data_IF_438129087418
#
_entry.id   IF_438129087418
#
_cell.length_a   1.000
_cell.length_b   1.000
_cell.length_c   1.000
_cell.angle_alpha   90.00
_cell.angle_beta   90.00
_cell.angle_gamma   90.00
#
_symmetry.space_group_name_H-M   'P 1'
#
loop_
_entity.id
_entity.type
_entity.pdbx_description
1 polymer ?
#
# COMPACT_ATOMS: atom_id res chain seq x y z
N UNK A 1 -23.18 23.75 -30.88
CA UNK A 1 -22.03 24.75 -30.82
C UNK A 1 -20.86 24.91 -29.14
N UNK A 2 -22.18 25.60 -28.24
CA UNK A 2 -21.48 25.70 -26.85
C UNK A 2 -21.21 24.48 -26.49
N UNK A 3 -21.51 23.21 -26.20
CA UNK A 3 -20.95 22.00 -26.05
C UNK A 3 -20.13 21.76 -26.56
N UNK A 4 -20.11 21.54 -27.82
CA UNK A 4 -18.42 21.32 -28.39
C UNK A 4 -17.12 22.01 -27.67
N UNK A 5 -17.55 23.25 -27.88
CA UNK A 5 -16.83 24.63 -27.24
C UNK A 5 -15.97 24.33 -25.85
N UNK A 6 -17.01 24.09 -25.00
CA UNK A 6 -17.18 23.38 -23.70
C UNK A 6 -15.60 22.59 -23.51
N UNK A 7 -16.13 21.37 -24.23
CA UNK A 7 -15.58 19.97 -23.83
C UNK A 7 -14.18 20.44 -24.69
N UNK A 8 -14.18 20.67 -25.70
CA UNK A 8 -12.75 20.95 -26.68
C UNK A 8 -11.89 21.97 -25.24
N UNK A 9 -12.37 23.09 -24.49
CA UNK A 9 -11.61 24.15 -23.41
C UNK A 9 -11.47 23.33 -22.65
N UNK A 10 -12.02 22.67 -22.13
CA UNK A 10 -11.60 21.66 -20.70
C UNK A 10 -10.53 20.48 -21.21
N UNK A 11 -10.80 20.10 -22.27
CA UNK A 11 -9.96 19.23 -23.53
C UNK A 11 -8.42 19.56 -23.22
N UNK A 12 -8.30 20.77 -23.72
CA UNK A 12 -7.30 22.01 -23.72
C UNK A 12 -6.52 22.30 -22.18
N UNK A 13 -7.27 22.52 -20.86
CA UNK A 13 -7.66 23.14 -19.74
C UNK A 13 -6.61 22.06 -19.09
N UNK A 14 -7.00 20.69 -19.94
CA UNK A 14 -6.43 19.53 -18.92
C UNK A 14 -4.63 19.24 -19.09
N UNK A 15 -4.37 19.61 -20.40
CA UNK A 15 -3.06 19.98 -20.48
C UNK A 15 -2.01 20.90 -20.06
N UNK A 16 -3.08 22.19 -19.73
CA UNK A 16 -2.04 23.21 -18.92
C UNK A 16 -1.71 22.66 -17.35
N UNK A 17 -2.88 21.80 -16.54
CA UNK A 17 -3.40 21.71 -15.21
C UNK A 17 -2.29 20.35 -15.27
N UNK A 18 -2.24 19.23 -16.23
CA UNK A 18 -1.88 18.08 -15.93
C UNK A 18 -0.15 18.09 -15.85
N UNK A 19 0.24 17.59 -14.20
CA UNK A 19 1.58 18.30 -14.34
C UNK A 19 2.17 16.76 -14.36
N UNK A 20 3.63 16.67 -14.57
CA UNK A 20 4.06 14.78 -14.25
C UNK A 20 5.06 14.71 -12.83
N UNK A 21 4.51 13.67 -12.24
CA UNK A 21 4.69 13.75 -10.99
C UNK A 21 6.13 12.31 -10.99
N UNK A 22 7.05 13.13 -10.69
CA UNK A 22 7.97 12.36 -10.56
C UNK A 22 8.66 12.11 -9.40
N UNK A 23 8.80 10.99 -8.40
CA UNK A 23 8.90 10.85 -7.18
C UNK A 23 10.34 10.40 -7.14
N UNK A 24 11.29 10.12 -5.97
CA UNK A 24 12.26 9.77 -5.79
C UNK A 24 12.32 8.17 -6.12
N UNK A 25 11.20 7.62 -5.28
CA UNK A 25 10.64 6.23 -4.85
C UNK A 25 11.21 5.54 -6.54
N UNK A 26 10.25 6.17 -7.27
CA UNK A 26 10.34 5.01 -9.15
C UNK A 26 12.10 5.24 -9.37
N UNK A 27 13.04 5.94 -8.72
CA UNK A 27 14.70 5.93 -9.56
C UNK A 27 15.59 4.65 -8.87
N UNK A 28 14.32 3.65 -8.17
CA UNK A 28 15.01 2.70 -7.59
C UNK A 28 14.50 1.36 -8.38
N UNK A 29 13.32 1.94 -9.23
CA UNK A 29 12.30 0.78 -9.93
C UNK A 29 12.22 0.57 -10.99
N UNK A 30 12.83 -0.77 -11.77
CA UNK A 30 12.98 -1.49 -12.96
C UNK A 30 11.65 -1.84 -13.46
N UNK A 31 11.29 -1.38 -15.01
CA UNK A 31 9.81 -1.89 -15.59
C UNK A 31 10.20 -3.11 -15.72
N UNK A 32 9.04 -3.82 -16.24
CA UNK A 32 8.08 -4.31 -15.02
C UNK A 32 8.51 -4.24 -13.85
N UNK A 33 7.96 -3.28 -13.06
CA UNK A 33 8.17 -3.28 -11.07
C UNK A 33 7.47 -4.56 -10.72
N UNK A 34 7.81 -5.70 -9.60
CA UNK A 34 7.84 -6.68 -8.87
C UNK A 34 7.19 -6.18 -7.73
N UNK A 35 6.17 -6.67 -6.91
CA UNK A 35 5.92 -6.49 -5.59
C UNK A 35 5.39 -7.25 -5.34
N UNK A 36 6.18 -7.94 -3.58
CA UNK A 36 5.38 -9.25 -3.15
C UNK A 36 4.59 -8.81 -1.77
N UNK A 37 3.00 -8.67 -2.83
CA UNK A 37 1.35 -8.53 -1.73
C UNK A 37 1.76 -9.43 -0.39
N UNK A 38 1.87 -8.77 0.72
CA UNK A 38 2.03 -9.46 2.05
C UNK A 38 3.64 -10.37 2.24
N UNK A 39 4.22 -10.13 1.79
CA UNK A 39 5.56 -11.10 1.64
C UNK A 39 5.27 -11.99 0.59
N UNK A 40 4.41 -12.53 0.23
CA UNK A 40 3.95 -13.37 -0.99
C UNK A 40 3.07 -14.74 -0.24
N UNK A 41 2.08 -13.99 0.38
CA UNK A 41 1.30 -15.16 1.25
C UNK A 41 1.17 -16.25 1.12
N UNK A 42 0.91 -16.50 -0.33
CA UNK A 42 0.32 -17.98 -1.02
C UNK A 42 1.29 -18.87 -0.98
N UNK A 43 2.72 -18.82 -0.60
CA UNK A 43 3.58 -19.45 -0.42
C UNK A 43 4.38 -19.54 1.03
N UNK A 44 4.44 -18.53 1.76
CA UNK A 44 5.16 -18.44 2.77
C UNK A 44 4.23 -18.08 4.02
N UNK A 45 4.08 -18.00 5.31
CA UNK A 45 3.30 -17.39 6.39
C UNK A 45 3.27 -16.01 6.10
N UNK A 46 2.21 -15.32 5.88
CA UNK A 46 1.57 -13.69 5.66
C UNK A 46 2.52 -12.73 6.24
N UNK A 47 2.95 -12.18 6.13
CA UNK A 47 4.13 -10.61 6.37
C UNK A 47 5.10 -11.59 7.38
N UNK A 48 5.36 -12.31 7.01
CA UNK A 48 6.72 -13.15 8.75
C UNK A 48 8.27 -12.94 7.44
N UNK A 49 9.26 -12.72 8.22
CA UNK A 49 10.63 -12.88 7.68
C UNK A 49 10.86 -13.56 6.67
N UNK A 50 10.04 -14.80 6.68
CA UNK A 50 11.02 -16.18 5.95
C UNK A 50 10.24 -15.34 4.68
N UNK A 51 8.55 -14.88 4.61
CA UNK A 51 8.05 -14.10 2.89
C UNK A 51 8.65 -13.58 2.53
N UNK A 52 9.20 -12.08 3.32
CA UNK A 52 9.95 -11.35 2.80
C UNK A 52 11.02 -11.63 2.06
N UNK A 53 11.95 -12.38 3.49
CA UNK A 53 13.46 -12.95 2.54
C UNK A 53 13.42 -13.25 1.33
N UNK A 54 12.34 -14.55 1.21
CA UNK A 54 12.25 -15.44 0.06
C UNK A 54 11.99 -14.81 -1.60
N UNK A 55 10.82 -13.32 -1.18
CA UNK A 55 10.82 -12.69 -2.02
C UNK A 55 11.99 -11.83 -2.52
N UNK A 56 12.62 -11.33 -1.65
CA UNK A 56 13.62 -10.40 -1.74
C UNK A 56 14.52 -11.46 -2.39
N UNK A 57 15.11 -13.10 -2.05
CA UNK A 57 16.29 -13.48 -2.33
C UNK A 57 15.96 -14.05 -4.41
N UNK A 58 14.79 -13.75 -4.66
CA UNK A 58 14.16 -14.01 -5.89
C UNK A 58 13.35 -13.05 -6.67
N UNK A 59 14.75 -12.00 -5.93
CA UNK A 59 14.57 -10.42 -6.99
C UNK A 59 13.40 -9.42 -6.91
N UNK A 60 12.56 -9.56 -6.28
CA UNK A 60 11.08 -8.82 -5.90
C UNK A 60 11.74 -7.42 -5.54
N UNK A 61 11.16 -6.05 -6.40
CA UNK A 61 11.62 -5.34 -6.48
C UNK A 61 11.17 -4.67 -5.14
N UNK A 62 9.75 -4.54 -4.75
CA UNK A 62 9.06 -3.91 -3.86
C UNK A 62 8.47 -5.01 -2.78
N UNK A 63 8.24 -4.54 -1.49
CA UNK A 63 8.19 -5.67 -0.57
C UNK A 63 6.78 -4.85 -0.11
N UNK A 64 5.52 -5.67 -0.09
CA UNK A 64 3.99 -4.68 0.14
C UNK A 64 3.80 -5.17 1.50
N UNK A 65 3.03 -4.68 2.14
CA UNK A 65 2.89 -4.51 4.10
C UNK A 65 1.88 -4.22 4.58
N UNK A 66 1.25 -4.61 5.18
CA UNK A 66 0.08 -3.88 6.31
C UNK A 66 0.72 -3.50 7.85
N UNK A 67 0.09 -2.52 7.78
CA UNK A 67 0.50 -1.91 9.32
C UNK A 67 -0.73 -1.40 10.90
N UNK A 68 -0.39 -1.89 11.53
CA UNK A 68 -1.25 -1.51 12.73
C UNK A 68 -0.15 -1.17 13.84
N UNK A 69 -0.79 -0.32 14.86
CA UNK A 69 -0.09 0.19 16.28
C UNK A 69 -0.44 -0.74 17.49
N UNK A 70 0.34 -0.83 17.91
CA UNK A 70 -0.19 -1.54 19.49
C UNK A 70 -0.61 -0.73 20.03
N UNK A 71 -0.63 -1.18 21.57
CA UNK A 71 -1.17 -0.36 22.54
C UNK A 71 -0.17 0.68 22.84
N UNK A 72 1.02 -0.14 23.38
CA UNK A 72 2.26 0.62 23.97
C UNK A 72 3.14 1.18 22.74
N UNK A 73 2.24 2.01 21.10
CA UNK A 73 3.07 2.51 20.85
C UNK A 73 4.06 1.95 19.16
N UNK A 74 4.34 0.50 19.41
CA UNK A 74 4.68 -0.19 18.96
C UNK A 74 3.89 -0.30 17.03
N UNK A 75 4.54 0.01 16.01
CA UNK A 75 4.78 -0.04 14.33
C UNK A 75 4.54 -1.57 14.26
N UNK A 76 3.51 -2.54 14.12
CA UNK A 76 3.84 -4.06 13.50
C UNK A 76 2.74 -4.23 12.12
N UNK A 77 3.26 -5.48 11.79
CA UNK A 77 3.07 -5.59 10.42
C UNK A 77 2.40 -7.07 10.42
N UNK A 78 1.09 -6.33 10.65
CA UNK A 78 -0.13 -7.71 10.22
C UNK A 78 -1.30 -7.45 9.15
N UNK A 79 -2.21 -7.89 8.51
CA UNK A 79 -2.71 -7.53 7.84
C UNK A 79 -4.46 -7.12 8.25
N UNK A 80 -4.65 -8.31 9.31
CA UNK A 80 -5.82 -7.73 9.91
C UNK A 80 -5.48 -6.87 11.35
N UNK A 81 -6.92 -6.23 11.84
CA UNK A 81 -7.27 -5.76 13.02
C UNK A 81 -6.57 -6.52 14.33
N UNK A 82 -7.02 -7.70 14.09
CA UNK A 82 -6.70 -9.31 15.07
C UNK A 82 -5.78 -9.65 15.05
N UNK A 83 -5.17 -10.49 15.56
CA UNK A 83 -4.15 -11.56 15.24
C UNK A 83 -4.88 -13.32 15.11
N UNK A 84 -6.55 -13.32 15.52
CA UNK A 84 -6.79 -14.67 15.29
C UNK A 84 -6.86 -15.48 14.12
N UNK A 85 -6.68 -14.64 12.45
CA UNK A 85 -6.48 -15.43 11.58
C UNK A 85 -5.46 -16.46 11.96
N UNK A 86 -4.31 -16.08 12.31
CA UNK A 86 -2.79 -16.96 11.79
C UNK A 86 -2.40 -17.41 12.89
N UNK A 87 -2.42 -16.56 14.19
CA UNK A 87 -2.11 -17.22 15.45
C UNK A 87 -2.80 -17.87 16.39
N UNK A 88 -2.22 -18.65 17.08
CA UNK A 88 -2.84 -19.66 18.46
C UNK A 88 -3.33 -18.65 19.87
N UNK A 89 -3.67 -17.31 19.28
CA UNK A 89 -4.15 -16.24 19.94
C UNK A 89 -5.17 -15.85 19.87
N UNK A 90 -5.96 -15.08 20.15
CA UNK A 90 -6.79 -13.84 19.56
C UNK A 90 -6.77 -12.18 20.74
N UNK A 91 -7.10 -11.24 19.85
CA UNK A 91 -7.90 -9.75 20.00
C UNK A 91 -7.17 -9.01 19.19
N UNK A 92 -7.60 -7.82 19.27
CA UNK A 92 -7.40 -6.54 18.68
C UNK A 92 -5.79 -5.91 19.02
N UNK A 93 -5.16 -5.85 17.58
CA UNK A 93 -3.13 -5.36 17.94
C UNK A 93 -3.49 -4.08 18.83
N UNK A 94 -4.08 -3.18 18.58
CA UNK A 94 -4.22 -1.54 19.43
C UNK A 94 -4.56 -1.85 20.86
N UNK A 95 -5.10 -3.11 21.32
CA UNK A 95 -4.83 -3.50 22.59
C UNK A 95 -4.26 -4.47 23.20
N UNK A 96 -3.44 -4.64 22.61
CA UNK A 96 -1.88 -5.55 23.04
C UNK A 96 -0.97 -4.75 23.33
N UNK A 97 0.11 -5.15 24.17
CA UNK A 97 1.19 -4.99 23.89
C UNK A 97 2.07 -5.46 22.75
N UNK A 98 3.16 -4.66 22.73
CA UNK A 98 4.24 -5.48 22.08
C UNK A 98 4.80 -6.87 22.50
N UNK A 99 5.07 -6.84 23.76
CA UNK A 99 5.36 -7.88 24.62
C UNK A 99 4.75 -9.02 24.56
N UNK A 100 2.78 -8.70 24.69
CA UNK A 100 2.74 -9.98 24.40
C UNK A 100 2.26 -10.64 22.97
N UNK A 101 2.60 -9.72 22.26
CA UNK A 101 2.65 -9.87 20.46
C UNK A 101 3.71 -10.66 20.28
N UNK A 102 4.75 -11.04 21.27
CA UNK A 102 5.62 -11.54 20.78
C UNK A 102 6.34 -13.31 21.22
N UNK A 103 4.92 -13.59 22.45
CA UNK A 103 4.68 -14.42 22.77
C UNK A 103 4.00 -15.81 21.67
N UNK A 104 2.55 -14.82 20.98
CA UNK A 104 1.93 -15.74 20.42
C UNK A 104 3.13 -16.48 18.84
N UNK A 105 2.53 -17.97 18.65
CA UNK A 105 3.07 -18.08 17.03
C UNK A 105 2.15 -17.18 16.17
N UNK A 106 2.78 -16.81 15.45
CA UNK A 106 2.53 -16.03 14.15
C UNK A 106 1.63 -16.85 12.82
N UNK A 107 2.04 -18.16 12.78
CA UNK A 107 2.02 -18.72 11.80
C UNK A 107 1.32 -20.00 12.11
N UNK A 108 0.15 -20.24 13.43
CA UNK A 108 0.10 -21.20 14.06
C UNK A 108 -1.16 -21.91 13.02
N UNK A 109 -1.79 -20.81 12.20
CA UNK A 109 -3.06 -21.53 11.74
C UNK A 109 -3.03 -21.12 9.92
N UNK A 110 -1.44 -20.79 9.77
CA UNK A 110 -1.11 -20.79 8.16
C UNK A 110 -1.08 -22.21 7.38
N UNK A 111 -1.98 -22.27 6.33
CA UNK A 111 -2.07 -22.52 5.70
C UNK A 111 -1.59 -22.97 4.38
N UNK A 112 -1.44 -24.07 3.34
CA UNK A 112 -0.94 -23.64 1.72
C UNK A 112 -2.01 -24.19 1.35
N UNK A 113 -3.10 -24.99 1.92
CA UNK A 113 -4.06 -26.19 1.31
C UNK A 113 -5.21 -26.61 2.00
N UNK A 114 -5.34 -25.51 3.35
CA UNK A 114 -6.52 -25.72 4.22
C UNK A 114 -6.24 -27.19 5.11
N UNK A 115 -5.16 -27.95 4.58
CA UNK A 115 -5.22 -29.01 5.31
C UNK A 115 -3.65 -29.17 6.22
N UNK A 116 -2.93 -28.49 5.95
CA UNK A 116 -1.26 -28.98 6.20
C UNK A 116 -1.27 -27.53 7.10
N UNK A 117 -0.61 -27.92 8.05
CA UNK A 117 0.02 -26.32 8.94
C UNK A 117 1.67 -26.52 9.25
N UNK A 118 2.47 -26.33 8.04
CA UNK A 118 3.87 -26.27 8.08
C UNK A 118 4.76 -25.49 9.04
N UNK A 119 4.14 -24.96 9.68
CA UNK A 119 4.78 -23.56 10.11
C UNK A 119 4.19 -23.52 11.51
N UNK A 120 3.47 -24.11 11.91
CA UNK A 120 2.88 -24.27 13.55
C UNK A 120 4.12 -25.13 14.23
N UNK A 121 4.41 -23.84 15.13
CA UNK A 121 4.96 -24.24 16.41
C UNK A 121 6.92 -24.19 16.05
N UNK A 122 6.96 -23.17 14.64
CA UNK A 122 8.18 -22.81 14.30
C UNK A 122 8.89 -21.99 14.61
N UNK A 123 8.37 -21.17 15.57
CA UNK A 123 8.93 -20.07 16.26
C UNK A 123 8.61 -18.30 15.42
N UNK A 124 7.56 -18.44 14.36
CA UNK A 124 7.67 -17.58 13.61
C UNK A 124 6.80 -16.73 13.93
N UNK A 125 7.08 -14.86 14.38
CA UNK A 125 6.25 -13.97 15.22
C UNK A 125 6.32 -13.36 14.16
N UNK A 126 4.83 -12.11 14.55
CA UNK A 126 4.56 -10.91 14.27
C UNK A 126 5.78 -10.06 14.08
N UNK A 127 6.10 -9.19 13.57
CA UNK A 127 7.14 -8.98 13.20
C UNK A 127 7.18 -6.91 13.53
N UNK A 128 7.90 -6.11 13.74
CA UNK A 128 7.67 -4.71 13.60
C UNK A 128 7.88 -4.37 12.37
N UNK A 129 7.99 -3.11 12.23
CA UNK A 129 8.39 -2.27 10.89
C UNK A 129 10.06 -2.25 11.10
N UNK A 130 10.34 -1.84 12.25
CA UNK A 130 11.80 -1.88 12.23
C UNK A 130 12.83 -2.18 12.28
N UNK A 131 12.15 -4.30 12.87
CA UNK A 131 12.82 -5.20 12.44
C UNK A 131 13.13 -5.59 10.91
N UNK A 132 11.73 -5.28 9.87
CA UNK A 132 12.39 -5.26 8.69
C UNK A 132 12.95 -4.64 8.20
N UNK A 133 12.94 -3.42 8.52
CA UNK A 133 14.12 -1.85 7.78
C UNK A 133 15.06 -2.00 8.12
N UNK A 134 15.67 -2.93 9.35
CA UNK A 134 16.70 -3.16 9.78
C UNK A 134 17.22 -4.34 9.32
N UNK A 135 16.56 -5.70 8.75
CA UNK A 135 16.85 -6.92 8.10
C UNK A 135 17.33 -6.22 6.73
N UNK A 136 16.40 -5.58 6.21
CA UNK A 136 16.44 -5.02 5.02
C UNK A 136 16.64 -3.33 4.22
N UNK A 137 18.00 -3.09 4.85
CA UNK A 137 18.02 -1.47 5.01
C UNK A 137 17.80 -0.34 3.29
N UNK A 138 18.03 -1.61 2.16
CA UNK A 138 18.37 -1.12 0.72
C UNK A 138 16.52 -1.30 0.34
N UNK A 139 15.24 -2.17 0.37
CA UNK A 139 14.55 -2.32 -0.03
C UNK A 139 13.52 -1.54 -0.13
N UNK A 140 13.02 -1.38 -1.02
CA UNK A 140 11.57 -0.25 -1.40
C UNK A 140 10.29 -0.97 -0.97
N UNK A 141 9.80 -0.19 -0.08
CA UNK A 141 8.42 -0.96 0.93
C UNK A 141 7.06 0.17 0.07
N UNK A 142 6.27 -0.82 -0.03
CA UNK A 142 5.05 -0.37 0.08
C UNK A 142 4.27 -0.68 1.29
N UNK A 143 3.71 0.45 1.89
CA UNK A 143 3.56 0.33 3.37
C UNK A 143 1.88 0.56 3.38
N UNK A 144 0.65 -0.15 3.40
CA UNK A 144 -0.31 0.12 3.51
C UNK A 144 -1.33 0.12 4.88
N UNK A 145 -1.11 1.70 5.46
CA UNK A 145 -1.96 1.99 6.77
C UNK A 145 -3.29 1.30 6.87
N UNK A 146 -4.07 0.32 7.75
CA UNK A 146 -4.40 -0.74 7.85
C UNK A 146 -5.72 -0.17 9.07
N UNK A 147 -4.85 0.71 10.10
CA UNK A 147 -5.41 0.68 11.09
C UNK A 147 -6.26 2.37 11.32
N UNK A 148 -7.39 2.97 11.17
CA UNK A 148 -7.58 4.18 11.03
C UNK A 148 -8.05 4.87 12.32
N UNK A 149 -8.20 3.96 13.14
CA UNK A 149 -8.61 4.94 14.81
C UNK A 149 -8.06 3.66 15.59
N UNK A 150 -7.38 4.14 16.87
CA UNK A 150 -6.91 5.29 16.58
C UNK A 150 -5.94 5.78 15.84
N UNK A 151 -5.40 6.88 15.09
CA UNK A 151 -4.69 6.97 13.58
C UNK A 151 -3.15 6.91 14.23
N UNK A 152 -1.92 6.49 13.10
CA UNK A 152 -0.89 5.93 13.35
C UNK A 152 -0.11 6.72 12.46
N UNK A 153 -0.51 7.86 11.62
CA UNK A 153 -0.10 8.23 10.63
C UNK A 153 1.35 9.11 10.92
N UNK A 154 1.07 10.20 11.86
CA UNK A 154 2.22 10.66 12.77
C UNK A 154 3.53 9.96 13.13
N UNK A 155 3.30 9.00 13.86
CA UNK A 155 4.23 8.12 14.28
C UNK A 155 4.51 7.12 12.96
N UNK A 156 3.77 6.71 11.98
CA UNK A 156 4.83 6.35 10.68
C UNK A 156 5.68 7.43 10.42
N UNK A 157 5.07 8.20 10.01
CA UNK A 157 6.07 9.36 9.63
C UNK A 157 7.31 9.76 10.25
N UNK A 158 7.05 9.96 11.42
CA UNK A 158 8.61 10.25 12.17
C UNK A 158 9.35 8.79 12.17
N UNK A 159 8.65 7.80 12.41
CA UNK A 159 9.39 6.47 11.99
C UNK A 159 10.32 6.55 11.16
N UNK A 160 9.89 6.53 9.98
CA UNK A 160 10.46 6.55 8.10
C UNK A 160 11.41 7.78 8.20
N UNK A 161 11.39 8.55 8.61
CA UNK A 161 12.05 10.23 8.69
C UNK A 161 13.49 9.44 9.74
N UNK A 162 13.41 8.71 10.89
CA UNK A 162 14.40 8.22 12.00
C UNK A 162 14.70 7.56 11.01
N UNK A 163 14.61 6.97 9.92
CA UNK A 163 15.13 5.67 9.44
C UNK A 163 15.66 6.13 8.23
N UNK A 164 15.59 7.55 7.65
CA UNK A 164 16.25 8.36 6.33
C UNK A 164 15.54 7.79 4.97
N UNK A 165 14.46 6.86 5.51
CA UNK A 165 14.08 6.09 3.88
C UNK A 165 12.62 6.89 3.12
N UNK A 166 12.01 8.20 3.96
CA UNK A 166 10.90 8.76 3.71
C UNK A 166 10.54 8.69 2.39
N UNK A 167 11.89 9.30 1.79
CA UNK A 167 11.45 9.96 0.64
C UNK A 167 11.71 8.80 -1.09
N UNK A 168 12.68 8.55 -0.73
CA UNK A 168 13.45 7.53 -1.69
C UNK A 168 12.65 5.45 -1.91
N UNK A 169 12.48 5.22 -0.82
CA UNK A 169 12.19 4.06 -0.58
C UNK A 169 10.69 3.39 0.05
N UNK A 170 9.75 4.23 0.00
CA UNK A 170 8.85 4.09 0.50
C UNK A 170 7.65 4.44 0.14
N UNK A 171 6.66 4.11 -0.77
CA UNK A 171 5.32 4.48 -0.96
C UNK A 171 4.65 4.10 -0.23
N UNK A 172 2.96 4.66 0.52
CA UNK A 172 2.25 4.54 1.78
C UNK A 172 0.51 4.22 0.77
N UNK A 173 0.25 3.32 1.33
CA UNK A 173 -1.30 3.16 0.65
C UNK A 173 -2.30 3.09 1.65
N UNK A 174 -3.75 3.26 1.92
CA UNK A 174 -4.47 2.96 2.39
C UNK A 174 -5.93 3.10 1.59
N UNK A 175 -6.32 2.10 2.00
CA UNK A 175 -8.27 2.03 1.35
C UNK A 175 -8.81 3.00 2.09
N UNK A 176 -8.64 3.92 3.43
CA UNK A 176 -9.03 4.91 3.67
C UNK A 176 -8.85 5.99 3.09
N UNK A 177 -9.38 7.16 1.96
CA UNK A 177 -8.84 8.36 1.77
C UNK A 177 -8.89 9.19 2.72
N UNK A 178 -9.38 9.44 4.16
CA UNK A 178 -9.05 10.07 4.91
C UNK A 178 -8.18 9.99 5.77
N UNK A 179 -7.38 8.73 6.15
CA UNK A 179 -5.92 8.04 6.34
C UNK A 179 -4.89 8.72 5.58
N UNK A 180 -5.33 8.43 4.31
CA UNK A 180 -4.44 8.55 3.22
C UNK A 180 -3.73 10.07 2.92
N UNK A 181 -5.20 10.66 3.12
CA UNK A 181 -5.02 12.37 3.29
C UNK A 181 -4.37 13.19 4.72
N UNK A 182 -4.70 12.25 5.98
CA UNK A 182 -3.96 12.57 6.67
C UNK A 182 -2.42 12.63 6.72
N UNK A 183 -2.23 11.53 6.16
CA UNK A 183 -1.00 11.19 6.19
C UNK A 183 -0.38 12.35 5.23
N UNK A 184 -0.62 12.28 3.98
CA UNK A 184 -0.31 13.16 3.33
C UNK A 184 0.48 14.36 3.52
N UNK A 185 -0.73 15.20 5.04
CA UNK A 185 -0.40 16.35 5.47
C UNK A 185 0.53 16.30 6.43
N UNK A 186 0.60 15.04 7.15
CA UNK A 186 2.20 14.62 8.19
C UNK A 186 3.41 14.63 7.19
N UNK A 187 2.99 14.07 5.73
CA UNK A 187 4.94 13.79 5.38
C UNK A 187 4.38 13.45 4.12
N UNK A 188 4.29 14.60 3.58
CA UNK A 188 4.18 15.20 1.89
C UNK A 188 5.52 14.66 1.41
N UNK A 189 6.69 14.46 1.82
CA UNK A 189 7.86 14.00 1.10
C UNK A 189 7.64 13.05 0.81
N UNK A 190 7.09 11.82 1.38
CA UNK A 190 6.85 10.72 1.08
C UNK A 190 5.63 10.32 -0.23
N UNK A 191 6.20 9.19 -1.08
CA UNK A 191 5.24 8.92 -2.03
C UNK A 191 3.97 8.21 -2.12
N UNK A 192 2.53 8.26 -2.12
CA UNK A 192 1.27 7.95 -1.84
C UNK A 192 0.74 6.89 -2.81
N UNK A 193 -0.05 6.21 -2.80
CA UNK A 193 -0.93 5.46 -3.81
C UNK A 193 -2.10 6.36 -4.12
N UNK A 194 -2.93 5.87 -5.12
CA UNK A 194 -4.48 6.93 -5.94
C UNK A 194 -5.06 6.28 -4.67
N UNK A 195 -5.89 7.17 -4.06
CA UNK A 195 -6.94 7.48 -2.75
C UNK A 195 -8.09 6.64 -3.39
N UNK A 196 -9.44 6.17 -3.07
CA UNK A 196 -10.34 4.87 -3.51
C UNK A 196 -11.16 6.13 -4.22
N UNK A 197 -11.08 7.34 -3.86
CA UNK A 197 -12.20 8.52 -4.77
C UNK A 197 -11.74 8.99 -5.60
N UNK A 198 -10.16 9.25 -6.00
CA UNK A 198 -9.86 9.49 -7.24
C UNK A 198 -9.19 8.87 -8.22
N UNK A 199 -9.23 7.27 -7.57
CA UNK A 199 -9.12 6.35 -8.90
C UNK A 199 -10.92 6.28 -9.15
N UNK A 200 -11.70 6.38 -8.41
CA UNK A 200 -13.08 6.67 -9.27
C UNK A 200 -13.47 7.59 -9.96
N UNK A 201 -12.99 8.81 -9.59
CA UNK A 201 -13.00 10.02 -10.45
C UNK A 201 -12.37 9.60 -12.12
N UNK A 202 -10.90 9.44 -11.58
CA UNK A 202 -10.54 9.23 -12.98
C UNK A 202 -10.87 8.27 -13.86
N UNK A 203 -11.74 7.23 -13.52
CA UNK A 203 -12.29 5.83 -13.91
C UNK A 203 -13.17 6.52 -15.23
N UNK A 204 -14.15 7.35 -14.10
CA UNK A 204 -15.50 8.29 -14.79
C UNK A 204 -14.59 9.42 -15.94
N UNK A 205 -13.27 10.12 -15.58
CA UNK A 205 -13.11 11.07 -16.55
C UNK A 205 -12.36 10.48 -17.42
N UNK A 206 -11.76 9.16 -17.84
CA UNK A 206 -11.06 8.19 -18.54
C UNK A 206 -12.40 7.99 -19.60
N UNK A 207 -13.82 7.94 -19.39
CA UNK A 207 -14.78 7.43 -20.08
C UNK A 207 -15.06 8.45 -21.05
N UNK A 208 -14.64 10.01 -21.16
CA UNK A 208 -15.23 10.79 -21.60
C UNK A 208 -13.80 11.45 -22.22
N UNK A 209 -12.46 11.32 -21.82
CA UNK A 209 -11.36 11.61 -22.34
C UNK A 209 -11.09 13.29 -21.71
N UNK A 210 -11.51 13.06 -20.90
CA UNK A 210 -11.28 14.57 -19.57
C UNK A 210 -10.46 13.63 -18.54
N UNK A 211 -9.64 12.69 -18.59
CA UNK A 211 -8.82 12.06 -17.50
C UNK A 211 -7.70 13.55 -16.93
N UNK A 212 -7.03 13.90 -17.66
CA UNK A 212 -6.13 15.16 -17.27
C UNK A 212 -6.65 16.11 -16.68
N UNK A 213 -8.21 16.65 -16.39
CA UNK A 213 -8.70 17.51 -15.23
C UNK A 213 -8.48 17.19 -14.12
N UNK A 214 -7.98 15.83 -13.60
CA UNK A 214 -7.83 15.58 -12.35
C UNK A 214 -6.06 15.56 -12.15
N UNK A 215 -5.96 16.25 -11.10
CA UNK A 215 -4.86 16.78 -10.57
C UNK A 215 -4.43 15.29 -10.00
N UNK A 216 -3.02 14.37 -9.80
CA UNK A 216 -2.96 13.38 -9.81
C UNK A 216 -1.57 13.40 -8.75
N UNK A 217 -1.42 13.50 -7.52
CA UNK A 217 -0.51 13.14 -6.57
C UNK A 217 0.34 11.63 -6.29
N UNK A 218 -1.02 11.37 -6.47
CA UNK A 218 -0.47 9.52 -6.63
C UNK A 218 1.11 9.08 -7.19
N UNK A 219 1.55 8.13 -6.96
CA UNK A 219 3.00 8.21 -7.93
C UNK A 219 2.61 6.44 -8.13
N UNK A 220 1.77 5.52 -7.13
CA UNK A 220 1.31 4.33 -8.25
C UNK A 220 -0.30 4.23 -7.80
N UNK A 221 -0.60 3.46 -8.41
CA UNK A 221 -2.01 2.93 -8.44
C UNK A 221 -2.30 1.17 -8.72
N UNK A 222 -2.83 1.21 -7.12
CA UNK A 222 -3.00 -0.37 -6.73
C UNK A 222 -4.18 -0.25 -6.74
N UNK A 223 -4.71 -1.14 -7.96
CA UNK A 223 -5.67 -1.84 -8.19
C UNK A 223 -6.41 -2.91 -8.60
N UNK A 224 -7.11 -3.53 -7.98
CA UNK A 224 -8.15 -4.87 -8.01
C UNK A 224 -8.22 -5.21 -9.25
N UNK A 225 -8.37 -5.95 -10.03
CA UNK A 225 -8.65 -6.37 -11.58
C UNK A 225 -9.91 -6.25 -11.49
N UNK A 226 -10.64 -6.08 -10.54
CA UNK A 226 -12.50 -5.57 -10.15
C UNK A 226 -13.10 -4.99 -9.20
N UNK A 227 -13.30 -4.28 -8.59
CA UNK A 227 -13.98 -3.10 -7.53
C UNK A 227 -15.28 -2.73 -7.76
N UNK A 228 -15.82 -3.07 -6.22
CA UNK A 228 -17.02 -2.59 -6.63
C UNK A 228 -17.48 -0.93 -6.36
N UNK A 229 -17.88 -0.06 -6.70
CA UNK A 229 -18.24 1.30 -6.15
C UNK A 229 -20.48 1.53 -6.17
N UNK A 230 -20.49 2.80 -5.46
CA UNK A 230 -21.80 2.98 -5.55
C UNK A 230 -22.66 2.80 -7.30
N UNK A 231 -22.06 2.74 -8.14
CA UNK A 231 -22.03 2.69 -9.51
C UNK A 231 -22.37 1.59 -10.36
N UNK A 232 -22.10 0.37 -9.39
CA UNK A 232 -22.02 -0.93 -10.07
C UNK A 232 -20.33 -1.78 -9.95
N UNK A 233 -20.23 -3.00 -10.63
CA UNK A 233 -18.89 -3.47 -10.40
C UNK A 233 -18.02 -2.68 -11.74
N UNK A 234 -17.04 -2.24 -11.65
CA UNK A 234 -15.78 -1.91 -12.39
C UNK A 234 -15.00 -2.65 -12.66
N UNK A 235 -14.75 -2.96 -14.02
CA UNK A 235 -13.44 -3.59 -14.43
C UNK A 235 -12.21 -2.72 -15.03
N UNK A 236 -10.97 -3.48 -14.52
CA UNK A 236 -9.65 -2.71 -14.78
C UNK A 236 -9.51 -2.69 -16.32
N UNK A 237 -9.60 -1.48 -16.88
CA UNK A 237 -9.22 -1.72 -18.54
C UNK A 237 -7.77 -1.25 -19.24
N UNK A 238 -7.61 -1.65 -20.16
CA UNK A 238 -6.99 -0.55 -21.28
C UNK A 238 -6.82 1.09 -20.94
N UNK A 239 -8.23 1.45 -21.10
CA UNK A 239 -8.43 2.85 -21.32
C UNK A 239 -8.21 3.39 -19.64
N UNK A 240 -8.69 2.41 -18.66
CA UNK A 240 -8.44 3.29 -17.57
C UNK A 240 -7.14 3.20 -16.86
N UNK A 241 -6.20 2.28 -17.05
CA UNK A 241 -4.67 1.93 -16.92
C UNK A 241 -3.57 3.01 -17.78
N UNK A 242 -4.40 3.59 -19.16
CA UNK A 242 -4.42 4.93 -19.96
C UNK A 242 -3.73 5.97 -19.50
N UNK A 243 -5.15 5.83 -18.56
CA UNK A 243 -5.86 7.67 -17.99
C UNK A 243 -4.72 7.62 -17.00
N UNK A 244 -4.54 6.70 -16.00
CA UNK A 244 -3.67 6.92 -15.09
C UNK A 244 -1.95 6.65 -15.48
N UNK A 245 -1.12 6.22 -16.46
CA UNK A 245 -0.74 6.16 -16.84
C UNK A 245 -0.33 7.13 -17.94
N UNK A 246 -0.73 8.06 -18.46
CA UNK A 246 -0.73 9.27 -19.69
C UNK A 246 -0.22 10.19 -18.49
N UNK A 247 -0.22 10.39 -17.30
CA UNK A 247 0.28 11.71 -16.28
C UNK A 247 2.08 11.42 -16.30
N UNK A 248 2.32 10.12 -16.80
CA UNK A 248 4.22 9.25 -17.29
C UNK A 248 4.26 9.40 -18.58
N UNK A 249 3.90 9.91 -19.61
CA UNK A 249 4.47 10.23 -21.07
C UNK A 249 5.21 11.46 -21.39
N UNK A 250 5.97 11.07 -21.50
CA UNK A 250 7.17 11.62 -22.17
C UNK A 250 6.92 11.05 -23.99
#
# INVERSE_FOLDING_TARGET
MIICGMYLFLYTLGFIIHQKTTHPVLKHLSKPVTIAHQGGNKVYPDESLLAFTNAINMGIQVIELDVHRTKDGIIVINHDQTIDRLTDSSGLIREMSWSGLQQVDGAYNWSPDGLTYPYRGKGVKILSLTAIMDAFPQQVYDIEIKQHDPPLESDLCDLLRQYGVAADQVIVASFSDETLTRFQNVCPEVATSLPVNQGTILYILSRIGLERLLPLDAVVAQLPRSFSTKLGQLELDRRYINAFAKGDRQ
#
